data_IF_084001496513
#
_entry.id   IF_084001496513
#
_cell.length_a   1.000
_cell.length_b   1.000
_cell.length_c   1.000
_cell.angle_alpha   90.00
_cell.angle_beta   90.00
_cell.angle_gamma   90.00
#
_symmetry.space_group_name_H-M   'P 1'
#
loop_
_entity.id
_entity.type
_entity.pdbx_description
1 polymer ?
#
# COMPACT_ATOMS: atom_id res chain seq x y z
N UNK A 1 -1.01 -10.83 1.56
CA UNK A 1 -1.51 -11.47 3.46
C UNK A 1 -0.26 -11.55 3.99
N UNK A 2 1.30 -11.45 3.56
CA UNK A 2 2.64 -11.37 3.93
C UNK A 2 3.33 -10.72 4.35
N UNK A 3 2.85 -9.08 3.42
CA UNK A 3 3.19 -7.61 3.74
C UNK A 3 2.34 -6.97 5.11
N UNK A 4 1.36 -7.75 5.22
CA UNK A 4 0.35 -7.04 6.43
C UNK A 4 1.33 -7.86 7.63
N UNK A 5 1.48 -8.98 7.82
CA UNK A 5 2.41 -9.20 8.81
C UNK A 5 3.54 -8.96 9.03
N UNK A 6 4.22 -8.40 8.31
CA UNK A 6 5.62 -7.54 8.26
C UNK A 6 4.90 -6.50 8.75
N UNK A 7 4.00 -5.47 8.44
CA UNK A 7 3.88 -4.05 9.18
C UNK A 7 3.37 -4.42 10.75
N UNK A 8 2.36 -5.73 10.85
CA UNK A 8 1.73 -6.21 11.85
C UNK A 8 2.79 -5.93 13.18
N UNK A 9 3.65 -6.98 12.59
CA UNK A 9 5.28 -6.84 13.36
C UNK A 9 6.00 -5.78 13.34
N UNK A 10 6.48 -4.76 12.57
CA UNK A 10 6.79 -3.64 13.28
C UNK A 10 6.19 -2.70 13.83
N UNK A 11 4.61 -3.00 13.77
CA UNK A 11 3.76 -2.32 14.64
C UNK A 11 3.73 -2.67 16.34
N UNK A 12 3.89 -4.04 16.22
CA UNK A 12 4.06 -4.81 17.73
C UNK A 12 5.53 -4.73 18.36
N UNK A 13 6.25 -4.72 17.73
CA UNK A 13 8.27 -4.40 18.14
C UNK A 13 7.82 -2.86 18.56
N UNK A 14 7.21 -1.74 17.97
CA UNK A 14 7.46 -0.36 18.30
C UNK A 14 6.26 0.04 19.26
N UNK A 15 5.57 -1.00 19.37
CA UNK A 15 4.54 -1.13 20.95
C UNK A 15 4.64 -1.82 22.00
N UNK A 16 6.07 -2.85 21.87
CA UNK A 16 6.66 -3.80 23.26
C UNK A 16 7.59 -2.92 24.07
N UNK A 17 8.05 -2.23 23.69
CA UNK A 17 8.77 -1.29 24.70
C UNK A 17 8.33 -0.61 25.60
N UNK A 18 6.91 0.20 25.08
CA UNK A 18 6.14 1.19 25.90
C UNK A 18 6.41 2.16 25.53
N UNK A 19 8.11 2.76 25.37
CA UNK A 19 8.19 4.34 24.80
C UNK A 19 9.46 3.75 23.68
N UNK A 20 8.38 3.54 22.52
CA UNK A 20 10.11 3.66 21.08
C UNK A 20 10.54 4.71 21.17
N UNK A 21 11.55 4.72 20.63
CA UNK A 21 13.03 5.59 20.64
C UNK A 21 12.71 6.78 19.23
N UNK A 22 13.35 7.52 19.52
CA UNK A 22 12.69 8.37 18.39
C UNK A 22 13.30 8.37 17.50
N UNK A 23 14.59 7.90 16.88
CA UNK A 23 15.64 7.31 16.09
C UNK A 23 14.73 6.22 14.67
N UNK A 24 13.65 5.55 16.24
CA UNK A 24 13.35 4.41 15.68
C UNK A 24 11.89 5.05 14.55
N UNK A 25 11.40 5.88 15.13
CA UNK A 25 10.37 6.51 14.05
C UNK A 25 10.44 7.42 13.24
N UNK A 26 11.95 7.85 13.08
CA UNK A 26 12.50 8.47 11.94
C UNK A 26 12.72 7.59 10.99
N UNK A 27 13.82 6.54 11.01
CA UNK A 27 13.76 5.50 10.58
C UNK A 27 12.34 4.78 9.44
N UNK A 28 11.69 4.87 10.24
CA UNK A 28 10.37 4.00 10.03
C UNK A 28 9.60 5.13 8.67
N UNK A 29 10.11 6.63 8.82
CA UNK A 29 9.53 7.49 8.32
C UNK A 29 10.23 7.80 6.74
N UNK A 30 12.15 8.02 7.12
CA UNK A 30 12.46 7.63 5.64
C UNK A 30 12.36 6.43 4.98
N UNK A 31 12.52 5.45 5.63
CA UNK A 31 11.87 4.07 4.68
C UNK A 31 10.89 4.29 3.99
N UNK A 32 9.59 4.50 4.73
CA UNK A 32 8.67 4.60 3.90
C UNK A 32 8.48 5.68 3.12
N UNK A 33 9.15 6.92 2.90
CA UNK A 33 9.41 7.46 1.97
C UNK A 33 9.91 7.44 0.95
N UNK A 34 11.01 6.61 1.05
CA UNK A 34 12.05 6.13 0.01
C UNK A 34 11.32 4.74 -0.84
N UNK A 35 10.74 4.09 0.26
CA UNK A 35 9.47 3.05 -0.42
C UNK A 35 8.27 3.55 -1.49
N UNK A 36 7.87 4.84 -0.65
CA UNK A 36 6.27 5.06 -1.73
C UNK A 36 7.14 5.70 -2.82
N UNK A 37 7.94 6.48 -2.68
CA UNK A 37 8.73 7.39 -3.95
C UNK A 37 9.22 6.23 -5.05
N UNK A 38 10.25 5.38 -4.79
CA UNK A 38 10.25 4.37 -5.64
C UNK A 38 9.45 3.36 -6.23
N UNK A 39 8.49 2.88 -5.21
CA UNK A 39 7.40 2.11 -5.67
C UNK A 39 6.39 3.31 -6.60
N UNK A 40 6.13 4.41 -6.31
CA UNK A 40 5.36 5.01 -7.32
C UNK A 40 6.03 5.05 -8.66
N UNK A 41 7.37 5.45 -8.76
CA UNK A 41 8.48 5.70 -10.20
C UNK A 41 8.16 4.65 -10.76
N UNK A 42 8.61 3.31 -10.46
CA UNK A 42 8.39 1.80 -10.97
C UNK A 42 7.10 1.43 -11.61
N UNK A 43 5.74 1.70 -10.78
CA UNK A 43 4.53 1.66 -10.82
C UNK A 43 4.16 2.36 -12.22
N UNK A 44 4.72 3.68 -12.54
CA UNK A 44 4.26 4.81 -13.74
C UNK A 44 5.11 4.16 -14.63
N UNK A 45 6.30 3.34 -14.63
CA UNK A 45 6.83 3.12 -15.89
C UNK A 45 6.13 1.82 -16.50
N UNK A 46 5.57 0.69 -15.84
CA UNK A 46 5.21 -0.55 -16.06
C UNK A 46 4.10 -0.60 -16.77
N UNK A 47 4.26 -1.30 -17.81
CA UNK A 47 3.04 -1.60 -19.32
C UNK A 47 2.63 -2.56 -18.67
N UNK A 48 2.86 -3.70 -17.57
CA UNK A 48 1.73 -5.12 -17.33
C UNK A 48 1.37 -4.68 -16.08
N UNK A 49 -0.04 -4.96 -16.37
CA UNK A 49 -1.03 -4.70 -15.40
C UNK A 49 -0.74 -5.32 -13.67
N UNK A 50 -0.38 -6.68 -14.10
CA UNK A 50 -0.04 -7.39 -12.56
C UNK A 50 0.94 -6.67 -11.74
N UNK A 51 2.45 -6.76 -12.41
CA UNK A 51 3.86 -5.76 -12.06
C UNK A 51 3.18 -4.40 -11.90
N UNK A 52 2.52 -3.70 -12.46
CA UNK A 52 1.98 -1.77 -12.06
C UNK A 52 1.22 -2.18 -10.97
N UNK A 53 0.55 -3.16 -10.78
CA UNK A 53 -0.29 -3.48 -9.76
C UNK A 53 0.46 -3.78 -8.02
N UNK A 54 1.69 -4.96 -8.66
CA UNK A 54 2.73 -4.82 -7.49
C UNK A 54 3.67 -3.59 -7.11
N UNK A 55 4.24 -2.77 -7.84
CA UNK A 55 4.78 -1.78 -7.47
C UNK A 55 3.65 -0.81 -6.88
N UNK A 56 2.82 -0.86 -7.14
CA UNK A 56 1.76 0.33 -6.64
C UNK A 56 1.58 -0.27 -4.92
N UNK A 57 1.87 -1.97 -5.03
CA UNK A 57 1.23 -2.32 -3.87
C UNK A 57 2.81 -1.93 -2.99
N UNK A 58 3.73 -2.15 -4.03
CA UNK A 58 5.32 -0.99 -2.71
C UNK A 58 5.00 -0.21 -2.49
N UNK A 59 4.48 1.27 -3.26
CA UNK A 59 4.33 2.34 -2.84
C UNK A 59 3.14 2.82 -1.95
N UNK A 60 2.24 1.69 -1.67
CA UNK A 60 1.20 1.96 -0.50
C UNK A 60 1.53 1.43 0.89
N UNK A 61 2.54 0.46 0.76
CA UNK A 61 3.46 -0.07 1.96
C UNK A 61 4.48 1.14 2.22
N UNK A 62 4.85 2.18 1.71
CA UNK A 62 5.46 3.22 1.97
C UNK A 62 4.53 4.22 2.82
N UNK A 63 3.37 4.54 2.32
CA UNK A 63 2.61 5.45 2.76
C UNK A 63 1.91 4.59 4.61
N UNK A 64 2.08 3.35 3.92
CA UNK A 64 1.18 2.82 5.76
C UNK A 64 2.41 3.35 6.44
N UNK A 65 3.79 2.73 6.09
CA UNK A 65 4.72 2.84 6.94
C UNK A 65 5.07 4.22 7.47
N UNK A 66 4.96 5.48 6.66
CA UNK A 66 4.55 6.54 7.21
C UNK A 66 4.29 6.79 7.91
N UNK A 67 2.79 6.63 7.97
CA UNK A 67 1.42 6.58 9.06
C UNK A 67 2.23 6.15 10.43
N UNK A 68 2.15 4.95 10.26
CA UNK A 68 3.14 4.23 11.55
C UNK A 68 4.50 5.06 12.11
N UNK A 69 5.24 5.26 11.35
CA UNK A 69 6.34 6.02 11.80
C UNK A 69 6.03 7.58 12.21
N UNK A 70 4.75 8.53 12.03
CA UNK A 70 4.59 9.14 12.30
C UNK A 70 4.40 9.05 13.50
N UNK A 71 3.54 8.07 13.88
CA UNK A 71 2.40 7.73 14.92
C UNK A 71 3.45 7.09 16.28
N UNK A 72 4.55 6.44 16.16
CA UNK A 72 6.08 5.73 16.65
C UNK A 72 6.24 6.99 16.92
N UNK A 73 6.73 8.13 16.50
CA UNK A 73 7.34 9.45 16.51
C UNK A 73 6.66 10.10 17.31
N UNK A 74 5.41 9.93 17.47
CA UNK A 74 4.21 10.77 18.45
C UNK A 74 4.56 10.17 19.68
N UNK A 75 4.47 8.79 19.94
CA UNK A 75 5.21 8.05 20.93
C UNK A 75 6.28 9.07 21.35
N UNK A 76 7.02 8.67 20.86
CA UNK A 76 8.51 9.32 21.50
C UNK A 76 8.31 10.30 21.83
N UNK A 77 8.08 11.29 21.27
CA UNK A 77 7.18 13.10 21.37
C UNK A 77 6.32 13.29 22.67
N UNK A 78 5.60 12.75 22.84
CA UNK A 78 4.48 12.44 24.29
C UNK A 78 3.34 13.18 23.20
N UNK A 79 3.33 13.29 22.01
CA UNK A 79 2.22 14.06 21.44
C UNK A 79 1.18 13.97 20.86
N UNK A 80 0.13 13.78 21.40
CA UNK A 80 -1.05 12.24 21.35
C UNK A 80 -2.00 12.34 20.55
N UNK A 81 -1.93 13.68 19.46
CA UNK A 81 -2.45 14.29 18.05
C UNK A 81 -1.69 13.89 17.22
N UNK A 82 -0.25 13.22 17.50
CA UNK A 82 0.50 12.89 16.44
C UNK A 82 0.54 11.40 16.25
N UNK A 83 0.22 10.64 17.79
CA UNK A 83 -0.02 9.27 17.71
C UNK A 83 -1.33 8.76 17.10
N UNK A 84 -2.44 9.64 17.23
CA UNK A 84 -3.97 9.16 17.24
C UNK A 84 -3.86 9.32 15.42
N UNK A 85 -3.40 10.30 14.42
CA UNK A 85 -3.44 10.83 13.58
C UNK A 85 -2.65 9.58 12.50
N UNK A 86 -1.01 9.35 12.77
CA UNK A 86 -0.09 8.44 12.62
C UNK A 86 -0.83 6.99 12.61
N UNK A 87 -1.33 6.55 13.54
CA UNK A 87 -1.36 5.20 13.82
C UNK A 87 -2.81 4.87 13.02
N UNK A 88 -3.97 5.81 13.56
CA UNK A 88 -5.17 5.96 12.81
C UNK A 88 -5.03 5.91 11.10
N UNK A 89 -4.44 7.03 10.50
CA UNK A 89 -4.29 7.04 9.15
C UNK A 89 -3.68 5.67 8.45
N UNK A 90 -2.33 5.51 8.71
CA UNK A 90 -1.44 4.30 8.79
C UNK A 90 -2.34 3.20 8.41
N UNK A 91 -3.37 2.93 9.67
CA UNK A 91 -4.33 1.33 9.64
C UNK A 91 -5.04 1.66 8.85
N UNK A 92 -5.89 2.75 8.81
CA UNK A 92 -7.03 2.89 8.05
C UNK A 92 -6.48 2.43 6.40
N UNK A 93 -5.51 3.35 6.11
CA UNK A 93 -4.93 2.99 4.61
C UNK A 93 -4.62 1.99 4.60
N UNK A 94 -3.94 0.82 5.91
CA UNK A 94 -4.11 -0.40 5.37
C UNK A 94 -5.01 -1.58 5.16
N UNK A 95 -6.03 -0.82 6.01
CA UNK A 95 -7.35 -1.73 5.70
C UNK A 95 -7.73 -1.49 4.49
N UNK A 96 -8.01 0.35 3.96
CA UNK A 96 -8.53 0.30 2.66
C UNK A 96 -7.67 -0.40 1.16
N UNK A 97 -6.61 -0.26 1.20
CA UNK A 97 -5.42 -1.11 0.31
C UNK A 97 -5.64 -2.36 0.84
N UNK A 98 -5.45 -3.09 1.69
CA UNK A 98 -6.24 -4.59 1.29
C UNK A 98 -7.52 -4.56 0.76
N UNK A 99 -8.59 -4.50 0.86
CA UNK A 99 -9.90 -4.09 -0.03
C UNK A 99 -9.48 -4.08 -1.44
N UNK A 100 -9.18 -2.91 -1.96
CA UNK A 100 -9.17 -2.15 -3.24
C UNK A 100 -8.22 -2.79 -3.82
N UNK A 101 -6.83 -3.25 -3.05
CA UNK A 101 -6.07 -4.34 -4.14
C UNK A 101 -6.40 -5.81 -4.48
N UNK A 102 -7.11 -6.26 -3.91
CA UNK A 102 -7.96 -7.65 -3.65
C UNK A 102 -8.79 -7.91 -5.04
N UNK A 103 -9.69 -6.64 -4.91
CA UNK A 103 -10.49 -6.63 -6.65
C UNK A 103 -9.34 -6.23 -7.66
N UNK A 104 -8.58 -5.10 -7.52
CA UNK A 104 -7.68 -4.68 -8.66
C UNK A 104 -6.61 -6.20 -9.52
N UNK A 105 -6.52 -6.89 -8.27
CA UNK A 105 -5.47 -8.44 -8.88
C UNK A 105 -6.68 -9.17 -9.17
N UNK A 106 -7.81 -9.72 -8.85
CA UNK A 106 -8.96 -10.42 -9.21
C UNK A 106 -9.14 -10.15 -10.42
N UNK A 107 -9.68 -8.60 -10.64
CA UNK A 107 -10.05 -8.03 -12.11
C UNK A 107 -8.71 -8.11 -12.74
N UNK A 108 -7.87 -8.34 -12.74
CA UNK A 108 -6.74 -7.80 -13.54
C UNK A 108 -6.24 -9.77 -13.67
N UNK A 109 -6.51 -10.86 -12.78
CA UNK A 109 -6.73 -11.95 -13.20
C UNK A 109 -7.48 -12.66 -14.08
N UNK A 110 -8.54 -11.95 -14.03
CA UNK A 110 -9.65 -11.97 -14.85
C UNK A 110 -9.74 -11.41 -16.24
N UNK A 111 -9.06 -10.83 -16.47
CA UNK A 111 -9.05 -10.18 -18.07
C UNK A 111 -7.82 -10.75 -18.24
N UNK A 112 -6.51 -11.21 -17.53
CA UNK A 112 -6.08 -12.41 -18.09
C UNK A 112 -6.52 -13.29 -18.76
N UNK A 113 -6.85 -14.25 -17.74
CA UNK A 113 -7.91 -15.31 -18.00
C UNK A 113 -9.14 -15.52 -19.99
N UNK A 114 -9.30 -14.26 -19.63
CA UNK A 114 -10.27 -13.87 -20.97
C UNK A 114 -9.91 -13.43 -22.35
N UNK A 115 -8.33 -12.63 -22.10
CA UNK A 115 -7.23 -12.45 -23.46
C UNK A 115 -6.41 -12.80 -23.48
N UNK A 116 -5.42 -13.37 -22.09
CA UNK A 116 -3.95 -13.70 -22.17
C UNK A 116 -2.92 -12.35 -22.23
N UNK A 117 -3.63 -11.20 -22.79
CA UNK A 117 -2.59 -10.17 -22.27
C UNK A 117 -2.76 -9.73 -20.97
N UNK A 118 -1.31 -9.22 -20.87
CA UNK A 118 -1.10 -8.42 -19.62
C UNK A 118 -0.58 -7.01 -20.16
N UNK A 119 0.04 -6.46 -21.00
CA UNK A 119 0.06 -5.44 -21.57
C UNK A 119 -1.16 -4.44 -21.43
N UNK A 120 -1.01 -3.49 -20.55
CA UNK A 120 -2.56 -2.82 -20.37
C UNK A 120 -2.92 -1.52 -22.05
N UNK A 121 -1.87 -1.48 -23.01
CA UNK A 121 -1.90 -1.05 -23.93
C UNK A 121 -2.82 -1.60 -25.39
N UNK A 122 -2.81 -3.24 -24.91
CA UNK A 122 -3.09 -4.24 -25.83
C UNK A 122 -4.88 -4.45 -25.36
N UNK A 123 -5.44 -3.95 -24.38
CA UNK A 123 -6.68 -3.78 -23.83
C UNK A 123 -7.09 -2.84 -23.74
N UNK A 124 -7.42 -2.19 -24.77
CA UNK A 124 -7.84 -0.73 -25.34
C UNK A 124 -9.62 -1.59 -25.88
N UNK A 125 -10.09 -0.74 -25.10
CA UNK A 125 -11.42 -0.78 -25.27
C UNK A 125 -12.56 -2.31 -24.40
N UNK A 126 -11.09 -2.77 -23.70
CA UNK A 126 -12.02 -3.83 -22.91
C UNK A 126 -13.45 -3.49 -21.73
N UNK A 127 -13.25 -2.03 -21.30
CA UNK A 127 -14.61 -2.04 -20.62
C UNK A 127 -16.09 -2.28 -21.38
N UNK A 128 -15.84 -2.38 -22.29
CA UNK A 128 -17.13 -2.76 -23.40
C UNK A 128 -17.82 -4.20 -23.32
N UNK A 129 -16.26 -4.58 -23.43
CA UNK A 129 -16.59 -6.21 -23.82
C UNK A 129 -16.79 -7.26 -22.08
N UNK A 130 -15.80 -6.12 -21.30
CA UNK A 130 -16.18 -7.03 -19.72
C UNK A 130 -16.27 -6.11 -18.97
N UNK A 131 -17.71 -5.73 -18.65
CA UNK A 131 -18.27 -4.43 -17.83
C UNK A 131 -18.56 -4.35 -16.47
N UNK A 132 -18.58 -5.85 -15.81
CA UNK A 132 -18.72 -5.97 -14.74
C UNK A 132 -17.45 -6.19 -13.87
N UNK A 133 -16.47 -6.54 -14.57
CA UNK A 133 -15.02 -6.48 -14.08
C UNK A 133 -14.36 -5.06 -14.43
N UNK A 134 -14.99 -4.44 -15.45
CA UNK A 134 -14.13 -3.10 -15.17
C UNK A 134 -15.25 -1.76 -14.35
N UNK A 135 -16.52 -1.76 -13.97
CA UNK A 135 -17.07 -1.46 -12.95
C UNK A 135 -16.63 -2.02 -11.94
N UNK A 136 -16.28 -2.77 -11.29
CA UNK A 136 -15.45 -3.29 -10.37
C UNK A 136 -13.91 -3.46 -10.09
N UNK A 137 -13.31 -2.98 -11.64
CA UNK A 137 -11.90 -1.71 -11.20
C UNK A 137 -12.01 -0.45 -10.91
N UNK A 138 -13.27 0.16 -11.04
CA UNK A 138 -13.31 1.12 -10.79
C UNK A 138 -12.85 1.97 -9.28
N UNK A 139 -12.90 0.98 -8.87
CA UNK A 139 -12.93 1.37 -7.00
C UNK A 139 -11.25 2.16 -6.50
#
# INVERSE_FOLDING_TARGET
>A
VVMKIGLLGILTLSLLGGNAPLWWGIVLLVLGMITAFVGGLYALMEHNIQRLLAYHTLENIGIILLGLGAGVTGIALEQPALIALGLVGGLYHLLNHSLFKSVLFLGAGSVWFRTGHRDIEKLGGIGKKMPVISIAMLV
#
